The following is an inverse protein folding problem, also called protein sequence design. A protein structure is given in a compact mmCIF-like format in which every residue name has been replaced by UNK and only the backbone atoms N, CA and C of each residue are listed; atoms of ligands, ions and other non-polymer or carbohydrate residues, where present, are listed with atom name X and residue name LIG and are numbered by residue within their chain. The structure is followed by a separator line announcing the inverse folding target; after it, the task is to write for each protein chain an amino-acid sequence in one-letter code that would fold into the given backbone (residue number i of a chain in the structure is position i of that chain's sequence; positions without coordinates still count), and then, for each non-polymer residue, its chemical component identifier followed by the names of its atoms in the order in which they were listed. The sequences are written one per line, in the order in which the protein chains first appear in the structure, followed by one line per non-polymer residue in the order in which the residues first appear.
data_IF_223917001015
#
_entry.id   IF_223917001015
#
_cell.length_a   1.000
_cell.length_b   1.000
_cell.length_c   1.000
_cell.angle_alpha   90.00
_cell.angle_beta   90.00
_cell.angle_gamma   90.00
#
_symmetry.space_group_name_H-M   'P 1'
#
loop_
_entity.id
_entity.type
_entity.pdbx_description
1 polymer ?
#
# COMPACT_ATOMS: atom_id res chain seq x y z
N UNK A 1 -10.69 -44.90 37.61
CA UNK A 1 -9.18 -43.94 37.01
C UNK A 1 -8.66 -44.67 35.79
N UNK A 2 -9.58 -43.95 34.79
CA UNK A 2 -8.51 -43.70 33.51
C UNK A 2 -8.84 -42.52 32.39
N UNK A 3 -7.72 -41.90 32.88
CA UNK A 3 -6.98 -40.58 32.50
C UNK A 3 -6.53 -40.59 31.28
N UNK A 4 -8.04 -39.82 30.47
CA UNK A 4 -7.95 -40.03 29.01
C UNK A 4 -6.83 -38.62 28.74
N UNK A 5 -5.54 -38.31 28.61
CA UNK A 5 -4.62 -37.44 28.55
C UNK A 5 -5.32 -36.99 26.70
N UNK A 6 -5.86 -35.36 26.69
CA UNK A 6 -6.16 -34.59 25.79
C UNK A 6 -4.40 -34.27 25.29
N UNK A 7 -4.03 -34.69 23.70
CA UNK A 7 -2.87 -34.55 22.76
C UNK A 7 -3.22 -33.25 22.23
N UNK A 8 -2.96 -32.02 22.82
CA UNK A 8 -2.88 -30.72 22.15
C UNK A 8 -1.95 -30.78 21.20
N UNK A 9 -2.31 -30.45 19.95
CA UNK A 9 -1.91 -30.46 18.85
C UNK A 9 -0.45 -29.22 18.54
N UNK A 10 0.45 -29.41 18.48
CA UNK A 10 1.62 -28.72 18.72
C UNK A 10 1.78 -28.92 17.26
N UNK A 11 1.65 -27.52 16.98
CA UNK A 11 1.99 -26.65 15.15
C UNK A 11 3.57 -27.48 14.88
N UNK A 12 3.47 -27.65 14.26
CA UNK A 12 4.75 -28.09 12.97
C UNK A 12 5.98 -27.07 13.45
N UNK A 13 7.35 -27.32 13.22
CA UNK A 13 8.24 -26.28 13.47
C UNK A 13 8.04 -25.41 12.18
N UNK A 14 8.01 -24.27 12.80
CA UNK A 14 8.48 -23.56 11.37
C UNK A 14 7.43 -22.54 10.70
N UNK A 15 5.94 -22.61 11.41
CA UNK A 15 4.54 -21.95 10.89
C UNK A 15 4.37 -20.74 11.69
N UNK A 16 4.36 -19.16 11.21
CA UNK A 16 4.52 -18.13 12.14
C UNK A 16 3.09 -18.47 13.00
N UNK A 17 3.22 -17.73 13.96
CA UNK A 17 1.91 -18.13 15.04
C UNK A 17 1.10 -17.63 13.88
N UNK A 18 -0.50 -17.60 14.64
CA UNK A 18 -1.49 -17.22 14.14
C UNK A 18 -1.85 -15.93 14.55
N UNK A 19 -1.68 -14.94 13.38
CA UNK A 19 -1.73 -13.17 14.08
C UNK A 19 -2.92 -12.55 13.50
N UNK A 20 -3.53 -12.23 14.85
CA UNK A 20 -5.05 -11.50 13.42
C UNK A 20 -4.30 -10.08 12.92
N UNK A 21 -4.96 -9.67 11.60
CA UNK A 21 -4.45 -9.08 10.95
C UNK A 21 -5.26 -7.45 10.65
N UNK A 22 -5.33 -6.45 10.81
CA UNK A 22 -5.94 -5.43 10.35
C UNK A 22 -5.09 -4.75 9.73
N UNK A 23 -5.84 -4.46 8.03
CA UNK A 23 -5.65 -4.08 7.00
C UNK A 23 -6.24 -2.76 6.80
N UNK A 24 -5.38 -1.50 7.01
CA UNK A 24 -5.67 -0.24 6.70
C UNK A 24 -5.35 0.07 5.32
N UNK A 25 -6.83 0.52 4.44
CA UNK A 25 -5.97 1.28 3.48
C UNK A 25 -5.80 2.66 3.17
N UNK A 26 -5.41 3.32 2.59
CA UNK A 26 -4.76 4.56 2.34
C UNK A 26 -4.99 4.63 0.94
N UNK A 27 -6.38 5.48 0.07
CA UNK A 27 -6.42 5.78 -1.44
C UNK A 27 -7.06 7.41 -1.35
N UNK A 28 -6.56 7.38 -2.27
CA UNK A 28 -6.19 8.60 -3.15
C UNK A 28 -5.53 9.25 -4.28
N UNK A 29 -5.45 10.25 -5.18
CA UNK A 29 -5.23 10.35 -6.10
C UNK A 29 -3.73 10.46 -6.10
N UNK A 30 -2.64 10.62 -6.80
CA UNK A 30 -1.54 10.46 -6.88
C UNK A 30 -1.15 12.15 -5.75
N UNK A 31 -0.16 11.96 -5.36
CA UNK A 31 0.44 12.81 -4.48
C UNK A 31 -0.58 13.89 -3.78
N UNK A 32 -1.47 13.05 -2.86
CA UNK A 32 -2.34 13.36 -2.03
C UNK A 32 -1.69 13.52 -0.75
N UNK A 33 -0.66 12.89 -0.56
CA UNK A 33 0.26 12.49 0.67
C UNK A 33 0.32 11.04 1.29
N UNK A 34 -0.30 10.28 0.61
CA UNK A 34 -0.90 8.49 0.86
C UNK A 34 0.64 8.17 1.66
N UNK A 35 1.77 8.01 0.92
CA UNK A 35 2.56 6.88 1.46
C UNK A 35 3.39 7.94 2.43
N UNK A 36 3.57 9.39 2.44
CA UNK A 36 4.06 10.31 3.50
C UNK A 36 3.12 9.64 5.09
N UNK A 37 1.52 10.12 5.11
CA UNK A 37 0.63 9.18 6.23
C UNK A 37 0.61 7.95 6.26
N UNK A 38 1.38 7.04 5.40
CA UNK A 38 1.56 5.92 5.77
C UNK A 38 2.67 5.40 6.42
N UNK A 39 3.90 5.85 6.54
CA UNK A 39 4.79 6.27 6.98
C UNK A 39 4.75 6.77 8.05
N UNK A 40 4.06 7.89 8.09
CA UNK A 40 3.84 8.41 10.16
C UNK A 40 3.07 7.35 10.93
N UNK A 41 2.21 7.28 10.32
CA UNK A 41 0.94 5.87 10.63
C UNK A 41 1.95 4.85 11.01
N UNK A 42 2.39 4.16 10.35
CA UNK A 42 3.65 2.93 10.72
C UNK A 42 4.84 3.22 11.81
N UNK A 43 5.21 5.00 11.80
CA UNK A 43 6.11 5.00 13.21
C UNK A 43 5.68 5.34 14.26
N UNK A 44 4.10 6.09 14.33
CA UNK A 44 3.56 6.12 15.64
C UNK A 44 2.47 4.72 16.26
N UNK A 45 2.60 3.75 15.44
CA UNK A 45 2.27 2.76 15.82
C UNK A 45 3.46 1.74 16.10
N UNK A 46 4.38 1.71 15.66
CA UNK A 46 5.53 1.21 15.99
C UNK A 46 5.87 1.53 17.21
N UNK A 47 5.72 0.01 18.23
CA UNK A 47 6.74 -0.27 19.50
C UNK A 47 7.68 0.68 19.69
N UNK A 48 8.16 1.41 20.20
CA UNK A 48 9.98 1.71 20.37
C UNK A 48 10.79 0.85 20.71
N UNK A 49 11.38 0.10 19.56
CA UNK A 49 12.73 -0.42 19.22
C UNK A 49 13.57 0.14 19.00
N UNK A 50 14.40 0.84 20.40
CA UNK A 50 15.45 1.37 20.47
C UNK A 50 15.61 3.01 20.12
N UNK A 51 15.64 3.51 21.12
CA UNK A 51 16.51 5.10 21.61
C UNK A 51 17.08 4.79 22.99
N UNK A 52 17.57 3.66 23.15
CA UNK A 52 18.43 3.61 24.70
C UNK A 52 19.82 2.85 24.02
N UNK A 53 21.05 3.44 23.76
CA UNK A 53 22.25 3.16 23.71
C UNK A 53 23.08 3.60 23.17
N UNK A 54 23.60 4.60 24.32
CA UNK A 54 25.13 5.54 23.61
C UNK A 54 25.82 5.34 23.09
N UNK A 55 26.40 6.31 22.59
CA UNK A 55 27.52 6.52 21.77
C UNK A 55 28.55 5.86 22.30
N UNK A 56 29.86 4.80 22.27
CA UNK A 56 30.42 4.34 22.88
C UNK A 56 31.32 3.50 22.05
N UNK A 57 32.67 3.38 21.44
CA UNK A 57 33.53 2.99 20.94
C UNK A 57 33.53 1.71 19.87
N UNK A 58 33.93 2.10 18.50
CA UNK A 58 34.60 1.16 18.18
C UNK A 58 35.86 0.37 18.62
N UNK A 59 35.67 -1.31 18.69
CA UNK A 59 36.58 -2.20 18.17
C UNK A 59 36.56 -3.67 17.66
N UNK A 60 36.61 -3.51 17.02
CA UNK A 60 37.55 -5.27 16.40
C UNK A 60 36.57 -6.67 16.58
N UNK A 61 36.18 -6.92 15.40
CA UNK A 61 36.57 -7.98 15.42
C UNK A 61 35.78 -9.19 15.40
N UNK A 62 34.69 -9.86 14.93
CA UNK A 62 34.26 -11.30 14.85
C UNK A 62 33.32 -11.62 13.49
N UNK A 63 33.86 -12.89 12.63
CA UNK A 63 32.78 -12.94 11.93
C UNK A 63 32.01 -13.80 12.06
N UNK A 64 30.82 -13.13 12.45
CA UNK A 64 29.44 -13.74 13.05
C UNK A 64 28.22 -14.35 12.08
N UNK A 65 27.77 -15.66 12.54
CA UNK A 65 26.89 -16.25 11.74
C UNK A 65 25.62 -15.75 11.11
N UNK A 66 25.46 -14.59 10.16
CA UNK A 66 24.42 -14.31 9.29
C UNK A 66 22.86 -14.93 9.88
N UNK A 67 23.05 -16.37 9.40
CA UNK A 67 22.11 -17.55 9.89
C UNK A 67 21.30 -17.63 11.31
N UNK A 68 22.38 -17.88 12.71
CA UNK A 68 21.73 -17.64 13.51
C UNK A 68 21.03 -16.07 13.78
N UNK A 69 21.73 -15.19 13.57
CA UNK A 69 20.73 -13.93 13.43
C UNK A 69 19.97 -13.76 13.02
N UNK A 70 19.80 -14.19 11.61
CA UNK A 70 18.30 -14.30 10.86
C UNK A 70 17.48 -15.01 11.57
N UNK A 71 18.01 -16.18 12.12
CA UNK A 71 16.74 -17.51 13.26
C UNK A 71 16.44 -16.64 14.55
N UNK A 72 17.66 -15.73 15.17
CA UNK A 72 17.35 -14.80 16.24
C UNK A 72 16.47 -13.96 15.92
N UNK A 73 15.90 -13.24 14.91
CA UNK A 73 15.51 -11.95 14.71
C UNK A 73 13.97 -12.12 13.86
N UNK A 74 13.81 -13.84 13.52
CA UNK A 74 12.81 -14.50 12.97
C UNK A 74 12.02 -15.03 14.18
N UNK A 75 12.83 -15.50 15.11
CA UNK A 75 12.24 -15.54 16.84
C UNK A 75 11.60 -14.43 17.83
N UNK A 76 12.30 -13.36 17.30
CA UNK A 76 12.03 -11.94 18.19
C UNK A 76 10.55 -10.97 17.52
N UNK A 77 10.46 -11.73 16.45
CA UNK A 77 8.91 -11.46 15.42
C UNK A 77 7.96 -11.82 15.90
N UNK A 78 8.24 -13.49 16.21
CA UNK A 78 7.21 -14.50 16.35
C UNK A 78 6.58 -13.90 17.94
N UNK A 79 7.45 -13.21 18.80
CA UNK A 79 7.13 -12.85 20.36
C UNK A 79 6.67 -11.72 20.31
N UNK A 80 6.42 -10.64 19.33
CA UNK A 80 5.95 -9.09 19.20
C UNK A 80 4.62 -9.22 19.54
N UNK A 81 3.88 -8.27 19.92
CA UNK A 81 2.51 -8.18 20.29
C UNK A 81 2.09 -7.71 19.15
N UNK A 82 2.96 -6.87 18.46
CA UNK A 82 2.55 -5.97 17.50
C UNK A 82 3.58 -5.83 16.52
N UNK A 83 3.20 -6.13 15.22
CA UNK A 83 3.72 -5.78 14.12
C UNK A 83 2.94 -5.00 13.05
N UNK A 84 4.01 -4.05 13.00
CA UNK A 84 3.64 -3.19 11.55
C UNK A 84 4.52 -2.74 10.51
N UNK A 85 3.71 -2.75 9.18
CA UNK A 85 3.90 -2.54 8.10
C UNK A 85 3.45 -2.08 7.30
N UNK A 86 4.02 -1.39 6.10
CA UNK A 86 3.25 -1.00 4.90
C UNK A 86 3.51 -1.88 3.88
N UNK A 87 2.41 -1.76 2.55
CA UNK A 87 2.23 -2.52 1.45
C UNK A 87 2.11 -1.72 0.54
N UNK A 88 2.72 -0.95 -0.25
CA UNK A 88 2.96 0.19 -1.38
C UNK A 88 2.49 -1.24 -2.60
N UNK A 89 1.09 -0.11 -2.97
CA UNK A 89 0.10 -0.49 -4.62
C UNK A 89 1.63 -0.35 -5.39
N UNK A 90 2.84 0.52 -5.83
CA UNK A 90 3.53 0.38 -6.56
C UNK A 90 4.14 -0.67 -6.59
N UNK A 91 4.59 -1.29 -6.03
CA UNK A 91 5.09 -2.80 -5.68
C UNK A 91 4.54 -4.03 -6.72
N UNK A 92 3.23 -3.38 -7.29
CA UNK A 92 2.70 -4.24 -8.20
C UNK A 92 2.39 -4.00 -9.62
N UNK A 93 3.23 -2.62 -9.75
CA UNK A 93 3.58 -2.28 -11.45
C UNK A 93 3.73 -3.08 -12.04
N UNK A 94 3.51 -3.43 -13.36
CA UNK A 94 3.64 -4.49 -14.47
C UNK A 94 5.53 -3.85 -14.72
N UNK A 95 5.86 -5.04 -15.21
CA UNK A 95 7.50 -4.59 -16.18
C UNK A 95 7.86 -3.05 -17.39
N UNK A 96 8.08 -2.19 -16.80
CA UNK A 96 8.30 -1.23 -17.73
C UNK A 96 7.70 -1.04 -19.88
N UNK A 97 8.42 -2.77 -20.29
CA UNK A 97 7.94 -3.10 -21.15
C UNK A 97 6.56 -3.58 -21.45
N UNK A 98 5.61 -3.55 -20.17
CA UNK A 98 4.30 -4.06 -20.11
C UNK A 98 3.24 -3.13 -20.03
N UNK A 99 3.57 -1.46 -19.40
CA UNK A 99 3.26 -0.71 -18.96
C UNK A 99 1.79 -0.40 -20.48
N UNK A 100 1.18 -0.21 -20.22
CA UNK A 100 0.07 0.13 -21.32
C UNK A 100 0.15 1.15 -22.19
N UNK A 101 -0.17 1.89 -23.42
CA UNK A 101 0.30 2.88 -23.67
C UNK A 101 -1.25 3.52 -24.56
N UNK A 102 -0.95 5.05 -23.78
CA UNK A 102 -2.15 5.58 -24.75
C UNK A 102 -1.61 6.79 -25.04
N UNK A 103 -2.56 7.68 -25.67
CA UNK A 103 -2.01 8.39 -26.86
C UNK A 103 -2.96 10.02 -26.01
N UNK A 104 -1.48 11.18 -26.07
CA UNK A 104 -2.05 12.41 -25.48
C UNK A 104 -2.54 13.38 -26.34
N UNK A 105 -3.18 14.47 -25.88
CA UNK A 105 -4.26 15.38 -26.62
C UNK A 105 -3.31 16.13 -27.90
N UNK A 106 -2.15 16.18 -27.64
CA UNK A 106 -1.63 16.17 -28.68
C UNK A 106 -1.09 15.05 -30.25
N UNK A 107 -1.71 14.11 -29.31
CA UNK A 107 -0.88 12.61 -30.69
C UNK A 107 0.19 12.17 -30.09
N UNK A 108 0.55 12.29 -28.99
CA UNK A 108 2.01 11.43 -28.43
C UNK A 108 1.79 10.29 -27.60
N UNK A 109 2.39 9.48 -28.23
CA UNK A 109 2.27 7.81 -27.51
C UNK A 109 3.03 8.08 -26.30
N UNK A 110 2.73 7.58 -25.33
CA UNK A 110 3.12 7.80 -23.73
C UNK A 110 3.18 6.88 -23.13
N UNK A 111 3.38 5.92 -22.18
CA UNK A 111 3.46 4.63 -21.32
C UNK A 111 2.26 5.39 -20.15
N UNK A 112 0.80 4.95 -20.04
CA UNK A 112 0.06 4.83 -18.98
C UNK A 112 0.17 3.99 -17.55
N UNK A 113 0.73 4.95 -16.76
CA UNK A 113 1.05 4.63 -15.35
C UNK A 113 -0.29 4.25 -14.35
N UNK A 114 -1.46 5.64 -14.57
CA UNK A 114 -2.11 5.66 -13.92
C UNK A 114 -3.60 5.14 -14.04
N UNK A 115 -3.42 3.82 -14.87
CA UNK A 115 -4.74 2.85 -14.90
C UNK A 115 -4.25 1.63 -14.44
N UNK A 116 -5.56 0.62 -13.82
CA UNK A 116 -5.95 -0.49 -13.24
C UNK A 116 -4.78 -1.46 -14.17
N UNK A 117 -4.73 -1.38 -15.68
CA UNK A 117 -3.83 -2.12 -16.52
C UNK A 117 -2.54 -1.87 -16.31
N UNK A 118 -1.91 -1.08 -15.26
CA UNK A 118 -0.80 -1.10 -15.54
C UNK A 118 -0.07 -1.74 -14.32
N UNK A 119 -1.18 -2.42 -12.99
CA UNK A 119 -0.89 -3.22 -12.26
C UNK A 119 -1.50 -4.73 -12.23
N UNK A 120 -0.11 -5.12 -11.60
CA UNK A 120 -0.84 -6.62 -11.78
C UNK A 120 -1.60 -6.78 -10.19
N UNK A 121 -2.90 -6.69 -10.60
CA UNK A 121 -3.55 -6.99 -9.77
C UNK A 121 -4.08 -8.57 -8.74
N UNK A 122 -3.74 -9.12 -9.51
CA UNK A 122 -3.81 -10.86 -9.21
C UNK A 122 -2.60 -11.03 -8.15
N UNK A 123 -1.66 -10.15 -8.54
CA UNK A 123 0.07 -10.48 -7.39
C UNK A 123 -0.99 -10.03 -6.19
N UNK A 124 -1.19 -8.40 -6.15
CA UNK A 124 -1.82 -7.88 -5.33
C UNK A 124 -2.93 -8.22 -4.25
N UNK A 125 -3.75 -8.89 -5.76
CA UNK A 125 -4.48 -9.63 -3.99
C UNK A 125 -4.17 -11.19 -3.34
N UNK A 126 -2.66 -11.58 -4.10
CA UNK A 126 -2.09 -12.99 -3.65
C UNK A 126 -1.58 -12.64 -2.61
N UNK A 127 -0.73 -11.22 -2.29
CA UNK A 127 0.16 -10.70 -1.59
C UNK A 127 -0.73 -10.25 0.21
N UNK A 128 -1.95 -9.67 -0.57
CA UNK A 128 -2.95 -9.34 0.65
C UNK A 128 -3.52 -10.60 1.12
N UNK A 129 -3.80 -12.01 0.60
CA UNK A 129 -4.19 -12.70 0.99
C UNK A 129 -3.40 -13.85 1.82
N UNK A 130 -1.99 -13.57 1.49
CA UNK A 130 -0.96 -14.00 2.23
C UNK A 130 -0.72 -13.25 3.66
N UNK A 131 -1.09 -11.10 3.44
CA UNK A 131 -0.84 -10.93 4.58
C UNK A 131 -1.79 -11.06 5.62
N UNK A 132 -2.93 -11.66 4.96
CA UNK A 132 -4.33 -11.68 6.02
C UNK A 132 -4.10 -13.35 6.70
N UNK A 133 -3.33 -14.27 6.05
CA UNK A 133 -3.20 -15.45 7.24
C UNK A 133 -1.90 -15.58 7.38
N UNK A 134 -1.17 -14.87 7.29
CA UNK A 134 0.13 -14.76 8.15
C UNK A 134 0.60 -13.33 9.38
N UNK A 135 -0.06 -12.28 8.69
CA UNK A 135 0.17 -11.39 9.38
C UNK A 135 1.29 -10.47 9.09
N UNK A 136 2.14 -11.49 8.16
CA UNK A 136 3.43 -10.49 8.01
C UNK A 136 3.62 -10.29 6.17
N UNK A 137 4.39 -9.38 5.40
CA UNK A 137 4.84 -9.28 3.87
C UNK A 137 5.17 -10.66 3.32
N UNK A 138 5.32 -11.09 2.57
CA UNK A 138 5.34 -12.29 1.75
C UNK A 138 7.17 -11.65 1.78
N UNK A 139 7.52 -13.05 1.88
CA UNK A 139 9.34 -12.79 2.46
C UNK A 139 10.26 -12.25 1.16
N UNK A 140 9.71 -12.63 0.05
CA UNK A 140 10.49 -12.21 -1.37
C UNK A 140 9.59 -10.81 -1.68
N UNK A 141 8.66 -9.92 -1.54
CA UNK A 141 7.99 -8.74 -1.62
C UNK A 141 8.85 -7.76 -1.40
N UNK A 142 9.58 -7.10 -2.24
CA UNK A 142 10.60 -5.89 -1.85
C UNK A 142 10.17 -4.73 -2.51
N UNK A 143 9.81 -3.93 -1.56
CA UNK A 143 9.59 -2.66 -1.91
C UNK A 143 10.39 -1.79 -2.66
N UNK A 144 9.90 -1.48 -3.98
CA UNK A 144 10.65 -0.37 -5.12
C UNK A 144 10.44 1.11 -4.51
N UNK A 145 9.11 0.79 -3.97
CA UNK A 145 9.21 2.63 -3.67
C UNK A 145 9.63 3.16 -1.99
N UNK A 146 9.99 2.02 -1.44
CA UNK A 146 11.38 2.56 -0.50
C UNK A 146 12.59 2.74 -1.02
N UNK A 147 13.01 2.44 -2.48
CA UNK A 147 14.34 3.46 -3.07
C UNK A 147 13.75 4.91 -3.16
N UNK A 148 12.50 5.13 -3.65
CA UNK A 148 12.59 6.71 -3.63
C UNK A 148 12.78 7.89 -2.73
N UNK A 149 12.93 8.97 -2.93
CA UNK A 149 13.35 10.07 -1.96
C UNK A 149 12.67 9.85 -1.18
N UNK A 150 12.38 10.12 0.26
CA UNK A 150 12.32 10.47 1.14
C UNK A 150 11.68 12.10 1.41
N UNK A 151 10.48 12.30 1.11
CA UNK A 151 10.15 14.09 1.03
C UNK A 151 10.02 13.94 2.60
N UNK A 152 9.95 15.26 2.88
CA UNK A 152 10.20 15.45 4.24
C UNK A 152 8.70 15.45 4.92
N UNK A 153 7.82 15.09 6.01
CA UNK A 153 6.74 15.00 6.31
C UNK A 153 6.04 16.30 6.82
N UNK A 154 6.87 17.83 7.15
CA UNK A 154 6.59 18.65 7.22
C UNK A 154 5.71 18.41 8.94
N UNK A 155 5.39 17.27 9.44
CA UNK A 155 5.32 17.12 10.67
C UNK A 155 6.52 17.49 11.81
N UNK A 156 6.72 18.33 12.93
CA UNK A 156 7.48 18.16 13.51
C UNK A 156 7.30 17.24 14.53
N UNK A 157 8.89 17.14 15.06
CA UNK A 157 9.56 15.31 15.74
C UNK A 157 9.00 15.50 17.19
N UNK A 158 8.65 16.50 17.62
CA UNK A 158 7.73 16.45 19.24
C UNK A 158 6.30 16.09 19.11
N UNK A 159 5.81 16.73 18.16
CA UNK A 159 4.31 16.16 17.49
C UNK A 159 4.03 14.89 17.44
N UNK A 160 5.20 13.98 16.36
CA UNK A 160 5.23 12.72 16.09
C UNK A 160 5.55 12.00 17.45
N UNK A 161 6.30 12.31 18.38
CA UNK A 161 6.54 11.49 20.15
C UNK A 161 5.10 11.77 20.62
N UNK A 162 4.75 12.14 20.55
CA UNK A 162 3.19 13.11 21.84
C UNK A 162 2.28 12.19 20.55
N UNK A 163 2.52 12.09 19.40
CA UNK A 163 1.03 11.09 19.55
C UNK A 163 1.77 9.52 19.19
N UNK A 164 3.19 9.11 19.36
CA UNK A 164 3.37 8.15 19.19
C UNK A 164 2.88 7.31 20.91
N UNK A 165 3.62 8.30 21.64
CA UNK A 165 3.45 8.12 23.04
C UNK A 165 1.82 8.28 23.55
N UNK A 166 0.63 8.76 23.03
CA UNK A 166 -0.67 8.60 22.85
C UNK A 166 -0.71 7.12 22.27
N UNK A 167 -0.86 6.63 21.16
CA UNK A 167 -0.92 5.78 20.47
C UNK A 167 -0.43 4.58 21.39
N UNK A 168 0.68 4.67 21.85
CA UNK A 168 0.83 3.61 23.07
C UNK A 168 0.68 3.14 24.14
N UNK A 169 -0.03 4.51 24.68
CA UNK A 169 -0.59 4.13 25.78
C UNK A 169 -2.03 3.62 26.19
N UNK A 170 -2.81 3.73 24.84
CA UNK A 170 -3.88 3.26 23.98
C UNK A 170 -3.85 2.26 23.61
N UNK A 171 -2.97 1.26 22.89
CA UNK A 171 -3.03 -0.14 22.72
C UNK A 171 -2.24 -1.01 23.58
N UNK A 172 -1.55 -0.52 24.69
CA UNK A 172 -1.25 -0.92 25.83
C UNK A 172 -2.32 -1.37 26.81
N UNK A 173 -3.57 -0.34 26.67
CA UNK A 173 -4.92 -0.36 27.41
C UNK A 173 -5.91 -1.60 26.54
N UNK A 174 -5.84 -1.40 25.27
CA UNK A 174 -6.88 -2.17 24.37
C UNK A 174 -5.55 -3.69 24.25
N UNK A 175 -4.83 -3.65 24.43
CA UNK A 175 -4.15 -5.18 24.62
C UNK A 175 -3.91 -6.34 25.96
N UNK A 176 -4.19 -5.01 26.90
CA UNK A 176 -4.20 -6.06 27.87
C UNK A 176 -5.71 -5.88 28.91
N UNK A 177 -6.36 -5.26 27.87
CA UNK A 177 -7.83 -6.12 28.92
C UNK A 177 -8.36 -7.34 28.59
N UNK A 178 -7.33 -7.98 27.72
CA UNK A 178 -7.96 -9.33 27.60
C UNK A 178 -6.30 -9.95 28.33
N UNK A 179 -6.28 -10.36 29.58
CA UNK A 179 -5.65 -11.33 30.43
C UNK A 179 -6.13 -12.43 30.67
N UNK A 180 -6.41 -13.37 29.41
CA UNK A 180 -6.84 -14.60 29.48
C UNK A 180 -6.10 -15.05 28.15
N UNK A 181 -5.28 -16.19 28.36
CA UNK A 181 -4.80 -17.21 27.35
C UNK A 181 -4.75 -17.37 25.97
N UNK A 182 -5.66 -16.20 25.71
CA UNK A 182 -5.96 -17.02 24.29
C UNK A 182 -5.40 -15.36 23.49
N UNK A 183 -5.10 -14.42 23.59
CA UNK A 183 -5.12 -13.07 22.72
C UNK A 183 -3.93 -13.20 21.78
N UNK A 184 -4.40 -13.63 20.55
CA UNK A 184 -3.46 -13.62 19.29
C UNK A 184 -2.74 -12.32 18.91
N UNK A 185 -1.34 -11.99 18.82
CA UNK A 185 -0.24 -11.41 18.56
C UNK A 185 -1.71 -10.36 17.13
N UNK A 186 -1.23 -9.17 17.54
CA UNK A 186 -1.49 -8.32 16.13
C UNK A 186 -0.74 -7.35 15.33
N UNK A 187 -0.96 -7.81 14.01
CA UNK A 187 -0.52 -7.05 12.81
C UNK A 187 -1.22 -6.17 11.98
N UNK A 188 -0.79 -4.67 12.11
CA UNK A 188 -1.48 -3.70 11.43
C UNK A 188 -0.39 -3.45 10.19
N UNK A 189 -1.47 -3.58 8.80
CA UNK A 189 -0.90 -3.74 7.37
C UNK A 189 -1.27 -1.99 7.05
N UNK A 190 -0.48 -1.15 6.39
CA UNK A 190 -1.05 -0.32 5.75
C UNK A 190 -0.95 -0.61 4.46
N UNK A 191 -1.92 -0.51 3.67
CA UNK A 191 -1.91 -1.18 2.21
C UNK A 191 -2.09 0.78 1.47
N UNK A 192 -1.39 1.60 0.86
CA UNK A 192 -1.47 2.64 0.55
C UNK A 192 -1.04 2.46 -0.93
N UNK A 193 -2.12 3.89 -1.89
CA UNK A 193 -2.00 2.76 -3.36
C UNK A 193 -2.94 4.18 -4.12
N UNK A 194 -3.12 4.28 -5.51
CA UNK A 194 -4.12 5.47 -6.04
C UNK A 194 -5.52 4.55 -6.90
N UNK A 195 -5.58 3.24 -6.53
CA UNK A 195 -6.42 2.59 -6.97
C UNK A 195 -7.03 1.17 -5.58
N UNK A 196 -7.52 1.60 -4.91
CA UNK A 196 -7.85 0.65 -3.31
C UNK A 196 -9.10 0.48 -3.60
N UNK A 197 -10.09 0.74 -3.84
CA UNK A 197 -11.52 0.84 -3.71
C UNK A 197 -12.53 0.88 -4.46
N UNK A 198 -13.08 -0.47 -4.33
CA UNK A 198 -14.63 -0.36 -5.34
C UNK A 198 -15.56 -0.17 -4.47
N UNK A 199 -16.64 0.76 -6.13
CA UNK A 199 -17.76 0.95 -5.26
C UNK A 199 -18.78 0.05 -4.59
N UNK A 200 -19.75 0.38 -3.72
CA UNK A 200 -20.53 -0.63 -2.95
C UNK A 200 -21.54 -1.70 -3.78
N UNK A 201 -21.63 -0.99 -4.25
CA UNK A 201 -22.68 -1.82 -5.29
C UNK A 201 -22.57 -2.66 -6.55
N UNK A 202 -21.34 -3.15 -6.90
CA UNK A 202 -19.97 -3.55 -7.44
C UNK A 202 -19.74 -4.66 -7.68
N UNK A 203 -20.03 -5.90 -7.25
CA UNK A 203 -19.53 -7.46 -7.18
C UNK A 203 -18.16 -7.68 -7.94
N UNK A 204 -18.44 -6.99 -9.36
CA UNK A 204 -17.48 -7.57 -10.71
C UNK A 204 -16.68 -6.67 -10.54
N UNK A 205 -16.44 -5.68 -9.81
CA UNK A 205 -15.61 -4.64 -10.19
C UNK A 205 -13.66 -5.23 -9.79
N UNK A 206 -13.03 -4.90 -10.69
CA UNK A 206 -11.42 -5.25 -10.64
C UNK A 206 -10.81 -5.36 -9.13
N UNK A 207 -11.18 -3.91 -8.16
CA UNK A 207 -10.74 -4.17 -6.82
C UNK A 207 -11.56 -4.62 -5.68
N UNK A 208 -12.60 -5.25 -6.33
CA UNK A 208 -13.49 -5.61 -4.87
C UNK A 208 -12.95 -6.66 -4.07
N UNK A 209 -12.36 -7.67 -4.55
CA UNK A 209 -11.56 -8.45 -3.48
C UNK A 209 -10.10 -7.33 -3.11
N UNK A 210 -9.75 -6.55 -3.47
CA UNK A 210 -8.58 -6.02 -2.29
C UNK A 210 -9.37 -4.88 -1.67
N UNK A 211 -10.70 -4.63 -2.03
CA UNK A 211 -11.21 -3.51 -0.91
C UNK A 211 -11.89 -4.46 -0.15
N UNK A 212 -12.14 -5.86 -0.25
CA UNK A 212 -13.02 -6.17 1.04
C UNK A 212 -12.00 -7.16 1.83
N UNK A 213 -10.83 -7.16 1.58
CA UNK A 213 -9.45 -6.55 2.68
C UNK A 213 -9.37 -5.97 3.72
N UNK A 214 -9.99 -4.80 2.88
CA UNK A 214 -9.42 -3.24 4.17
C UNK A 214 -10.28 -3.46 4.71
N UNK A 215 -10.14 -3.03 6.49
CA UNK A 215 -11.09 -3.16 7.84
C UNK A 215 -10.92 -1.27 7.76
N UNK A 216 -10.07 -0.56 7.20
CA UNK A 216 -10.33 1.24 7.82
C UNK A 216 -10.02 1.73 6.18
N UNK A 217 -10.81 1.80 5.74
CA UNK A 217 -10.83 2.47 4.12
C UNK A 217 -10.58 4.08 4.25
N UNK A 218 -9.70 4.57 4.36
CA UNK A 218 -8.90 5.90 4.61
C UNK A 218 -8.69 6.43 3.05
N UNK A 219 -9.57 7.39 2.79
CA UNK A 219 -9.34 8.18 1.78
C UNK A 219 -8.77 9.68 1.86
N UNK A 220 -7.76 10.04 1.00
CA UNK A 220 -7.11 11.36 0.75
C UNK A 220 -7.84 11.53 -0.05
N UNK A 221 -8.57 12.97 -0.21
CA UNK A 221 -8.35 13.78 -1.94
C UNK A 221 -7.59 14.78 -1.75
N UNK A 222 -7.95 15.17 -2.94
CA UNK A 222 -6.61 16.39 -3.51
C UNK A 222 -7.30 17.33 -4.63
N UNK A 223 -7.39 18.30 -4.61
CA UNK A 223 -7.52 18.94 -6.00
C UNK A 223 -6.95 19.00 -6.71
N UNK A 224 -7.42 19.23 -8.37
CA UNK A 224 -6.34 19.35 -9.54
C UNK A 224 -5.35 20.08 -9.50
N UNK A 225 -5.58 21.18 -8.75
CA UNK A 225 -4.29 22.21 -8.58
C UNK A 225 -3.64 22.27 -7.90
N UNK A 226 -3.65 21.13 -6.79
CA UNK A 226 -2.58 20.74 -5.50
C UNK A 226 -1.85 19.53 -6.07
N UNK A 227 -2.55 18.55 -6.85
CA UNK A 227 -2.35 17.38 -7.33
C UNK A 227 -1.44 17.84 -8.63
N UNK A 228 -1.66 18.61 -9.54
CA UNK A 228 -0.93 19.51 -10.53
C UNK A 228 0.37 19.92 -10.37
N UNK A 229 0.53 21.09 -9.25
CA UNK A 229 1.62 21.50 -8.39
C UNK A 229 2.49 19.81 -8.10
N UNK A 230 1.91 19.30 -7.37
CA UNK A 230 3.10 18.32 -6.72
C UNK A 230 3.15 17.13 -7.71
N UNK A 231 2.80 16.88 -8.79
CA UNK A 231 3.08 15.88 -9.37
C UNK A 231 4.19 16.27 -10.63
N UNK A 232 3.78 17.64 -11.14
CA UNK A 232 4.60 18.15 -11.95
C UNK A 232 5.59 19.25 -11.19
N UNK A 233 5.73 18.61 -10.13
CA UNK A 233 7.43 19.59 -9.10
C UNK A 233 8.06 17.81 -8.74
N UNK A 234 7.69 16.84 -9.00
CA UNK A 234 8.63 15.64 -8.86
C UNK A 234 9.81 15.42 -10.04
N UNK A 235 10.92 15.09 -9.56
CA UNK A 235 12.19 14.71 -9.91
C UNK A 235 11.84 13.80 -11.26
N UNK A 236 11.15 12.26 -10.30
CA UNK A 236 10.76 10.85 -10.98
C UNK A 236 10.61 9.75 -9.95
N UNK A 237 10.48 9.10 -10.95
CA UNK A 237 10.24 7.92 -9.97
C UNK A 237 10.80 6.31 -10.13
N UNK A 238 11.21 5.59 -9.35
CA UNK A 238 12.03 4.36 -9.55
C UNK A 238 11.09 3.32 -10.43
N UNK A 239 11.25 2.77 -11.06
CA UNK A 239 10.84 2.05 -12.15
C UNK A 239 11.69 0.44 -12.01
N UNK A 240 11.06 -0.45 -12.67
CA UNK A 240 12.34 -1.79 -12.63
C UNK A 240 11.18 -2.88 -13.84
N UNK A 241 12.34 -3.35 -14.72
CA UNK A 241 11.64 -4.01 -15.64
C UNK A 241 12.99 -3.60 -17.41
N UNK A 242 12.66 -3.96 -18.35
CA UNK A 242 13.40 -4.29 -19.35
C UNK A 242 13.02 -3.02 -19.78
N UNK A 243 13.33 -2.12 -20.63
CA UNK A 243 12.91 -0.79 -20.70
C UNK A 243 12.36 -1.18 -22.23
N UNK A 244 11.18 -0.55 -22.90
CA UNK A 244 9.98 -0.59 -23.58
C UNK A 244 11.11 -0.50 -24.97
N UNK A 245 11.12 -1.40 -25.68
CA UNK A 245 11.51 -1.73 -27.19
C UNK A 245 10.54 -0.90 -27.75
N UNK A 246 11.27 0.24 -28.86
CA UNK A 246 10.39 0.88 -29.74
C UNK A 246 10.07 -0.01 -31.42
N UNK A 247 8.69 0.09 -30.96
CA UNK A 247 8.00 -0.57 -31.81
C UNK A 247 8.15 0.58 -33.26
N UNK A 248 9.31 -0.27 -34.09
CA UNK A 248 8.76 0.65 -35.15
C UNK A 248 7.91 0.81 -36.15
N UNK A 249 6.72 2.03 -36.63
CA UNK A 249 5.49 2.18 -36.93
C UNK A 249 5.55 1.98 -38.54
N UNK A 250 5.85 0.29 -38.52
CA UNK A 250 5.39 -0.12 -40.07
C UNK A 250 5.11 -1.96 -40.43
N UNK A 251 4.58 -2.02 -41.20
CA UNK A 251 3.30 -2.94 -41.40
C UNK A 251 4.10 -4.45 -41.59
N UNK A 252 3.20 -5.63 -41.27
CA UNK A 252 3.34 -6.90 -41.77
C UNK A 252 4.51 -7.81 -42.34
N UNK A 253 5.13 -8.35 -41.56
CA UNK A 253 5.07 -9.98 -41.88
C UNK A 253 5.52 -11.04 -40.91
N UNK A 254 5.23 -12.27 -40.99
CA UNK A 254 4.97 -13.33 -40.37
C UNK A 254 6.49 -13.48 -39.84
N UNK A 255 6.85 -13.88 -38.41
CA UNK A 255 7.92 -14.92 -38.02
C UNK A 255 7.44 -15.43 -37.11
N UNK A 256 6.96 -17.46 -36.86
CA UNK A 256 7.24 -18.04 -36.05
C UNK A 256 8.15 -18.15 -34.91
N UNK A 257 8.09 -18.30 -33.87
CA UNK A 257 9.10 -18.09 -32.57
C UNK A 257 8.08 -18.51 -31.18
N UNK A 258 7.87 -19.95 -31.36
CA UNK A 258 6.97 -20.47 -30.52
C UNK A 258 7.98 -20.61 -29.04
N UNK A 259 8.03 -19.52 -28.15
CA UNK A 259 8.48 -20.04 -27.03
C UNK A 259 6.91 -20.14 -26.14
N UNK A 260 6.05 -21.14 -25.97
CA UNK A 260 5.55 -21.12 -24.89
C UNK A 260 5.44 -20.93 -23.10
N UNK A 261 5.40 -19.39 -23.07
CA UNK A 261 5.86 -19.39 -21.66
C UNK A 261 4.00 -19.80 -21.39
N UNK A 262 3.71 -20.51 -20.15
CA UNK A 262 2.39 -21.38 -19.47
C UNK A 262 1.92 -20.02 -19.03
N UNK A 263 0.94 -20.32 -19.27
CA UNK A 263 -0.68 -18.88 -19.01
C UNK A 263 -0.55 -19.07 -17.67
N UNK A 264 -0.78 -19.46 -16.40
CA UNK A 264 -0.58 -20.40 -15.06
C UNK A 264 0.12 -20.07 -14.13
N UNK A 265 0.30 -19.85 -13.24
CA UNK A 265 1.14 -20.14 -11.64
C UNK A 265 1.87 -19.29 -11.54
N UNK A 266 2.01 -18.44 -10.28
CA UNK A 266 3.29 -18.35 -9.59
C UNK A 266 4.68 -18.91 -9.91
N UNK A 267 4.92 -18.22 -10.79
CA UNK A 267 6.87 -18.77 -11.07
C UNK A 267 7.23 -18.98 -9.50
N UNK A 268 7.43 -20.60 -9.41
CA UNK A 268 8.10 -20.73 -8.35
C UNK A 268 8.86 -19.91 -7.63
N UNK A 269 8.05 -20.04 -6.15
CA UNK A 269 8.80 -19.10 -5.23
C UNK A 269 9.77 -19.54 -4.44
N UNK A 270 10.60 -20.37 -5.13
CA UNK A 270 11.63 -21.11 -4.43
C UNK A 270 13.36 -20.59 -5.59
N UNK A 271 12.77 -20.12 -6.49
CA UNK A 271 14.28 -19.40 -7.60
C UNK A 271 14.86 -18.22 -7.02
N UNK A 272 16.26 -18.04 -6.31
CA UNK A 272 16.39 -16.84 -6.42
C UNK A 272 16.77 -16.01 -7.80
N UNK A 273 15.90 -15.51 -8.69
CA UNK A 273 16.09 -15.04 -9.56
C UNK A 273 16.89 -13.66 -9.06
N UNK A 274 17.78 -12.90 -10.15
CA UNK A 274 18.37 -11.77 -9.57
C UNK A 274 17.26 -10.51 -9.68
N UNK A 275 17.30 -9.41 -8.71
CA UNK A 275 16.25 -8.15 -8.75
C UNK A 275 16.67 -7.75 -10.10
N UNK A 276 15.16 -7.19 -10.70
CA UNK A 276 15.22 -7.02 -12.11
C UNK A 276 15.96 -5.45 -12.46
N UNK A 277 16.25 -5.38 -13.23
CA UNK A 277 16.69 -4.27 -13.89
C UNK A 277 16.08 -2.72 -13.26
N UNK A 278 16.39 -1.83 -11.91
CA UNK A 278 16.38 -0.56 -12.19
C UNK A 278 16.24 0.43 -13.16
N UNK A 279 15.34 0.49 -13.59
CA UNK A 279 14.78 2.06 -14.19
C UNK A 279 14.40 3.66 -13.54
N UNK A 280 14.48 4.55 -14.43
CA UNK A 280 14.02 5.54 -13.95
C UNK A 280 12.80 6.26 -15.14
N UNK A 281 11.86 6.97 -14.49
CA UNK A 281 10.76 7.34 -15.05
C UNK A 281 10.32 9.02 -14.85
N UNK A 282 10.23 9.49 -15.48
CA UNK A 282 9.78 10.75 -15.24
C UNK A 282 8.34 11.81 -16.28
N UNK A 283 7.45 12.32 -15.29
CA UNK A 283 6.16 12.54 -16.38
C UNK A 283 6.95 13.18 -17.78
N UNK A 284 6.57 13.05 -18.54
CA UNK A 284 6.43 13.81 -19.83
C UNK A 284 5.44 15.20 -19.68
N UNK A 285 5.56 16.52 -20.63
CA UNK A 285 4.43 17.41 -20.26
C UNK A 285 3.95 17.37 -21.18
N UNK A 286 2.24 17.82 -19.73
CA UNK A 286 1.17 17.47 -20.40
C UNK A 286 0.27 16.00 -19.43
N UNK A 287 1.24 15.43 -18.97
CA UNK A 287 1.04 14.34 -18.25
C UNK A 287 -0.18 14.05 -17.53
N UNK A 288 -0.59 14.92 -16.71
CA UNK A 288 -1.35 14.98 -15.63
C UNK A 288 -2.66 15.45 -16.50
N UNK A 289 -2.41 16.54 -17.29
CA UNK A 289 -4.14 16.77 -17.50
C UNK A 289 -4.80 15.57 -18.68
N UNK A 290 -3.47 15.15 -19.59
CA UNK A 290 -3.85 14.14 -20.21
C UNK A 290 -4.38 12.94 -19.81
N UNK A 291 -3.47 12.48 -18.97
CA UNK A 291 -3.70 11.00 -18.02
C UNK A 291 -4.09 10.74 -16.08
N UNK A 292 -3.03 11.35 -15.68
CA UNK A 292 -3.72 11.47 -14.54
C UNK A 292 -5.24 12.43 -13.93
N UNK A 293 -4.88 12.95 -14.29
CA UNK A 293 -6.34 13.94 -14.13
C UNK A 293 -7.51 12.94 -14.40
N UNK A 294 -7.58 13.01 -15.64
CA UNK A 294 -9.03 12.06 -16.34
C UNK A 294 -9.32 10.48 -15.87
N UNK A 295 -7.86 9.66 -15.75
CA UNK A 295 -8.00 8.57 -14.94
C UNK A 295 -8.68 8.65 -13.49
N UNK A 296 -8.13 9.18 -12.69
CA UNK A 296 -8.44 9.30 -10.95
C UNK A 296 -9.94 9.72 -11.17
N UNK A 297 -10.61 10.47 -12.38
CA UNK A 297 -12.21 10.95 -12.15
C UNK A 297 -12.81 9.62 -12.71
N UNK A 298 -12.34 8.80 -13.86
CA UNK A 298 -12.56 7.89 -14.48
C UNK A 298 -13.56 6.68 -13.45
N UNK A 299 -11.79 6.45 -12.81
CA UNK A 299 -12.00 5.54 -11.70
C UNK A 299 -12.85 5.52 -10.63
N UNK A 300 -12.90 7.14 -10.05
CA UNK A 300 -13.30 7.63 -9.06
C UNK A 300 -14.77 8.61 -8.97
N UNK A 301 -15.29 8.06 -10.23
CA UNK A 301 -16.42 8.92 -10.22
C UNK A 301 -17.67 8.94 -9.54
N UNK A 302 -18.06 7.11 -8.86
CA UNK A 302 -18.59 6.97 -8.05
C UNK A 302 -18.82 7.52 -6.97
N UNK A 303 -17.46 7.77 -6.28
CA UNK A 303 -17.18 8.62 -5.52
C UNK A 303 -16.86 10.55 -5.53
N UNK A 304 -16.55 10.60 -6.79
CA UNK A 304 -16.22 12.18 -7.23
C UNK A 304 -17.28 12.87 -7.63
N UNK A 305 -19.06 12.11 -8.02
CA UNK A 305 -20.01 12.84 -8.34
C UNK A 305 -20.86 12.26 -7.78
N UNK A 306 -21.80 13.21 -7.64
CA UNK A 306 -23.27 13.36 -6.90
C UNK A 306 -23.85 12.81 -7.76
N UNK A 307 -24.03 11.99 -9.08
CA UNK A 307 -25.16 11.43 -9.95
C UNK A 307 -23.95 10.39 -10.90
N UNK A 308 -23.49 9.61 -9.95
CA UNK A 308 -22.26 8.79 -10.55
C UNK A 308 -23.10 7.90 -12.18
N UNK A 309 -24.63 7.74 -12.17
CA UNK A 309 -25.05 6.87 -13.19
C UNK A 309 -25.39 7.70 -14.30
N UNK A 310 -25.27 9.02 -14.65
CA UNK A 310 -25.13 9.50 -15.36
C UNK A 310 -23.75 9.84 -16.21
N UNK A 311 -24.05 8.59 -17.87
CA UNK A 311 -23.17 8.38 -18.65
C UNK A 311 -22.67 9.75 -18.86
N UNK A 312 -21.63 10.10 -19.41
CA UNK A 312 -20.52 11.40 -19.37
C UNK A 312 -19.24 10.99 -20.51
N UNK A 313 -19.33 11.92 -21.70
CA UNK A 313 -17.61 12.17 -21.97
C UNK A 313 -17.02 12.62 -21.12
N UNK A 314 -15.78 12.21 -21.28
CA UNK A 314 -14.44 12.87 -20.47
C UNK A 314 -14.25 14.46 -20.28
N UNK A 315 -14.69 15.02 -20.86
CA UNK A 315 -14.41 16.37 -20.94
C UNK A 315 -15.64 16.74 -20.06
N UNK A 316 -17.05 16.09 -20.29
CA UNK A 316 -17.98 16.20 -19.45
C UNK A 316 -17.83 15.80 -17.82
N UNK A 317 -17.48 14.86 -17.94
CA UNK A 317 -16.56 13.98 -16.47
C UNK A 317 -15.82 15.59 -15.66
N UNK A 318 -15.30 16.05 -16.33
CA UNK A 318 -13.66 17.01 -15.97
C UNK A 318 -14.46 17.98 -15.56
N UNK A 319 -15.80 18.90 -16.51
CA UNK A 319 -16.50 19.80 -16.13
C UNK A 319 -17.52 19.20 -14.70
N UNK A 320 -17.52 18.01 -14.37
CA UNK A 320 -19.15 18.12 -13.48
C UNK A 320 -17.67 17.42 -12.27
N UNK A 321 -17.15 17.27 -12.39
CA UNK A 321 -15.82 16.90 -11.05
C UNK A 321 -15.02 18.19 -10.51
N UNK A 322 -14.67 18.95 -11.67
CA UNK A 322 -14.22 20.56 -11.69
C UNK A 322 -12.80 20.06 -10.63
N UNK A 323 -12.56 20.90 -9.61
CA UNK A 323 -10.94 20.90 -8.94
C UNK A 323 -11.28 19.36 -8.18
N UNK A 324 -12.30 18.76 -7.71
CA UNK A 324 -12.26 17.20 -6.86
C UNK A 324 -12.62 18.09 -5.65
N UNK A 325 -13.30 18.91 -5.59
CA UNK A 325 -13.67 19.44 -4.04
C UNK A 325 -14.87 18.46 -3.43
N UNK A 326 -15.75 17.61 -4.31
CA UNK A 326 -16.80 16.86 -3.57
C UNK A 326 -16.59 15.65 -3.60
N UNK A 327 -16.59 15.29 -2.15
CA UNK A 327 -16.23 13.51 -2.08
C UNK A 327 -17.67 13.13 -1.49
N UNK A 328 -18.32 12.02 -1.64
CA UNK A 328 -19.02 11.18 -1.00
C UNK A 328 -18.84 10.82 -0.09
N UNK A 329 -19.19 10.92 0.90
CA UNK A 329 -18.91 10.74 2.52
C UNK A 329 -19.63 9.36 2.78
N UNK A 330 -20.45 9.05 2.32
CA UNK A 330 -21.85 7.65 2.18
C UNK A 330 -21.50 6.93 1.78
N UNK A 331 -20.22 6.72 0.43
CA UNK A 331 -19.72 5.21 0.24
C UNK A 331 -19.10 4.07 0.57
N UNK A 332 -19.20 4.07 1.68
CA UNK A 332 -18.18 2.86 2.56
C UNK A 332 -16.65 3.33 2.63
N UNK A 333 -16.54 4.92 2.36
CA UNK A 333 -14.70 5.28 2.89
C UNK A 333 -14.71 6.03 3.70
N UNK A 334 -13.79 5.90 4.36
CA UNK A 334 -13.46 7.24 5.35
C UNK A 334 -12.89 8.61 4.61
N UNK A 335 -13.47 9.16 4.34
CA UNK A 335 -12.72 10.86 3.94
C UNK A 335 -11.79 11.50 4.74
N UNK A 336 -10.93 12.20 4.34
CA UNK A 336 -9.74 13.03 5.11
C UNK A 336 -10.71 14.15 5.67
N UNK A 337 -10.50 14.86 6.36
CA UNK A 337 -10.97 16.11 6.45
C UNK A 337 -10.14 17.42 5.62
N UNK A 338 -10.98 18.54 5.54
CA UNK A 338 -10.38 19.76 5.07
C UNK A 338 -10.37 19.40 3.27
N UNK A 339 -11.10 18.55 3.06
CA UNK A 339 -11.61 18.27 1.12
C UNK A 339 -10.02 18.29 0.41
N UNK A 340 -8.96 17.72 1.37
CA UNK A 340 -7.68 17.87 0.48
C UNK A 340 -6.55 18.87 1.28
N UNK A 341 -7.53 20.13 1.92
CA UNK A 341 -6.20 21.16 2.51
C UNK A 341 -5.95 20.58 3.75
N UNK A 342 -6.75 19.76 4.42
CA UNK A 342 -6.07 19.54 5.66
C UNK A 342 -4.58 18.90 5.98
N UNK A 343 -3.80 19.51 6.61
CA UNK A 343 -2.04 19.26 6.54
C UNK A 343 -2.15 18.02 6.99
N UNK A 344 -0.59 17.63 7.18
CA UNK A 344 0.11 16.33 7.32
C UNK A 344 -0.34 15.87 8.93
N UNK A 345 -0.10 16.81 10.21
CA UNK A 345 -0.18 16.48 11.18
C UNK A 345 -2.12 16.67 11.84
N UNK A 346 -3.04 17.36 11.23
CA UNK A 346 -4.31 16.89 11.34
C UNK A 346 -4.10 15.66 10.56
N UNK A 347 -4.16 15.19 9.28
CA UNK A 347 -4.50 13.62 8.84
C UNK A 347 -3.71 12.71 9.55
N UNK A 348 -2.30 12.68 10.17
CA UNK A 348 -1.85 12.20 11.13
C UNK A 348 -2.85 11.46 12.37
N UNK A 349 -3.27 12.76 13.02
CA UNK A 349 -4.24 12.48 14.14
C UNK A 349 -5.44 11.75 13.66
N UNK A 350 -6.26 12.22 12.75
CA UNK A 350 -7.14 11.67 12.08
C UNK A 350 -7.15 10.50 11.63
N UNK A 351 -5.91 9.79 11.49
CA UNK A 351 -5.64 8.61 10.75
C UNK A 351 -5.61 7.89 11.74
N UNK A 352 -4.88 8.05 12.69
CA UNK A 352 -4.31 7.53 14.55
C UNK A 352 -5.89 7.36 14.85
N UNK A 353 -6.91 7.84 15.26
CA UNK A 353 -8.31 7.80 15.51
C UNK A 353 -8.76 7.31 14.82
N UNK A 354 -8.94 6.56 13.47
CA UNK A 354 -9.72 6.07 12.92
C UNK A 354 -9.34 4.78 12.94
N UNK A 355 -7.57 4.11 12.80
CA UNK A 355 -7.54 3.25 13.16
C UNK A 355 -7.73 2.59 14.43
N UNK A 356 -6.98 3.02 15.50
CA UNK A 356 -7.20 2.88 16.65
C UNK A 356 -9.34 2.20 17.35
N UNK A 357 -9.87 3.16 16.82
CA UNK A 357 -11.33 2.80 16.43
C UNK A 357 -11.65 1.65 16.25
N UNK A 358 -11.13 1.20 15.03
CA UNK A 358 -11.28 -0.42 14.53
C UNK A 358 -10.97 -1.52 14.84
N UNK A 359 -9.07 -1.19 15.61
CA UNK A 359 -8.46 -2.03 16.55
C UNK A 359 -9.18 -2.32 17.82
N UNK A 360 -9.40 -1.18 18.07
CA UNK A 360 -10.46 -1.60 19.34
C UNK A 360 -11.95 -2.44 19.08
N UNK A 361 -12.85 -2.23 18.62
CA UNK A 361 -13.86 -3.20 17.98
C UNK A 361 -13.51 -4.58 18.08
N UNK A 362 -12.41 -4.77 16.64
CA UNK A 362 -12.09 -5.53 16.31
C UNK A 362 -11.00 -6.74 17.43
N UNK A 363 -10.60 -5.95 18.04
CA UNK A 363 -10.03 -7.09 19.58
C UNK A 363 -11.09 -6.97 20.17
N UNK A 364 -11.98 -6.02 20.39
CA UNK A 364 -13.73 -6.41 21.96
C UNK A 364 -14.26 -6.98 21.34
N UNK A 365 -14.54 -7.60 20.04
CA UNK A 365 -16.19 -8.29 19.48
C UNK A 365 -15.44 -9.96 19.58
N UNK A 366 -14.32 -10.19 19.90
CA UNK A 366 -13.76 -11.90 20.25
C UNK A 366 -13.70 -12.06 21.70
#
# INVERSE_FOLDING_TARGET
MTSSEHTGNKAAPGQPAHRQTIVVGISGPSSSGKTTLARLLRTVFAPDSKLGGGAGNVVSGAIENKEAERADRDRVRDEEALVVFIVHEDDFYKPDDQIPVTTTTTGKRVQDWDTIDALDIRQLVSALSYVRSHGILPPRLKSKEDLNEVTDSGVDEDTIRRIQDDVARRMEGILSTKSGNNSLPLSLAFLEGFLLYAPPDDEEHPLRTVHDNIHVPLFLPATYSLLKERRESRTGYVTIGPAPTPKSDENSYNKDGSTKSSPNGIGDIENDEPMPHQNFWTDPPGYVDDIVWPRYIADHQWLLLRDPGVERSEDELKKAVGEGEYIKEDAGVLVAPGKGGADMTELLEWGVREVLRVVEREVRAR
#
